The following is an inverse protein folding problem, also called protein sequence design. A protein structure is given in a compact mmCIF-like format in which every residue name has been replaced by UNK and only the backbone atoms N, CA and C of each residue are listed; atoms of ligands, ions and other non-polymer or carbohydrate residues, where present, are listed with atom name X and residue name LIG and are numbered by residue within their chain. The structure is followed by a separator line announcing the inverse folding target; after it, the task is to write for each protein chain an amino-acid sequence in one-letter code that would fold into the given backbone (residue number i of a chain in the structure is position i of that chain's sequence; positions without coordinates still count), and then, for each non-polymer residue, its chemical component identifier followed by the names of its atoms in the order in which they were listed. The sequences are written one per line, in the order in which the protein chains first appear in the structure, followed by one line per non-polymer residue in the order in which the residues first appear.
data_IF_221674557250
#
_entry.id   IF_221674557250
#
_cell.length_a   1.000
_cell.length_b   1.000
_cell.length_c   1.000
_cell.angle_alpha   90.00
_cell.angle_beta   90.00
_cell.angle_gamma   90.00
#
_symmetry.space_group_name_H-M   'P 1'
#
loop_
_entity.id
_entity.type
_entity.pdbx_description
1 polymer ?
#
# COMPACT_ATOMS: atom_id res chain seq x y z
N UNK A 1 28.78 -6.13 58.90
CA UNK A 1 28.70 -5.29 58.44
C UNK A 1 29.87 -5.19 57.40
N UNK A 2 29.92 -4.17 56.50
CA UNK A 2 29.42 -3.02 56.16
C UNK A 2 28.57 -2.73 54.36
N UNK A 3 27.71 -2.08 54.51
CA UNK A 3 27.12 -1.83 53.04
C UNK A 3 28.19 -0.68 52.52
N UNK A 4 27.98 -1.41 51.21
CA UNK A 4 28.63 0.04 50.60
C UNK A 4 27.29 0.15 48.83
N UNK A 5 27.11 1.30 48.57
CA UNK A 5 25.80 1.58 47.71
C UNK A 5 26.50 1.98 46.14
N UNK A 6 25.30 1.05 45.12
CA UNK A 6 25.27 1.67 43.86
C UNK A 6 26.02 3.76 43.74
N UNK A 7 26.79 3.46 42.62
CA UNK A 7 26.95 4.80 41.56
C UNK A 7 26.19 4.73 40.64
N UNK A 8 25.16 4.92 40.19
CA UNK A 8 24.42 5.10 38.58
C UNK A 8 25.81 6.20 37.96
N UNK A 9 26.18 5.83 36.66
CA UNK A 9 26.52 6.58 36.07
C UNK A 9 25.89 8.04 35.47
N UNK A 10 26.04 9.24 35.38
CA UNK A 10 25.20 10.37 35.39
C UNK A 10 24.95 10.46 33.65
N UNK A 11 23.58 10.47 32.97
CA UNK A 11 23.12 10.79 32.22
C UNK A 11 23.74 12.24 31.11
N UNK A 12 24.79 12.13 30.40
CA UNK A 12 25.52 13.27 29.70
C UNK A 12 24.17 14.13 29.47
N UNK A 13 23.46 15.40 29.40
CA UNK A 13 22.64 16.19 29.21
C UNK A 13 22.96 16.46 26.91
N UNK A 14 22.01 16.21 26.27
CA UNK A 14 22.33 16.53 24.66
C UNK A 14 21.77 17.70 24.57
N UNK A 15 22.30 18.55 23.83
CA UNK A 15 22.34 19.99 23.30
C UNK A 15 20.94 20.43 23.02
N UNK A 16 20.72 21.32 23.08
CA UNK A 16 18.90 21.92 22.67
C UNK A 16 18.53 21.69 21.06
N UNK A 17 17.44 21.04 20.75
CA UNK A 17 17.27 21.34 19.82
C UNK A 17 16.71 22.43 18.70
N UNK A 18 16.71 23.39 18.02
CA UNK A 18 16.58 24.24 17.30
C UNK A 18 15.54 23.98 17.21
N UNK A 19 14.25 24.62 17.18
CA UNK A 19 13.01 24.79 16.85
C UNK A 19 12.98 25.44 15.23
N UNK A 20 12.58 25.19 14.03
CA UNK A 20 12.25 25.74 13.29
C UNK A 20 10.57 26.74 13.24
N UNK A 21 10.65 27.94 12.78
CA UNK A 21 9.49 28.92 13.66
C UNK A 21 8.08 27.87 12.33
N UNK A 22 7.23 28.33 12.63
CA UNK A 22 6.12 28.06 12.50
C UNK A 22 5.83 29.01 10.91
N UNK A 23 5.61 28.36 9.40
CA UNK A 23 4.27 29.20 9.07
C UNK A 23 4.19 28.15 7.62
N UNK A 24 2.97 27.69 7.70
CA UNK A 24 2.03 27.33 6.30
C UNK A 24 1.79 25.56 6.91
N UNK A 25 0.63 25.60 6.48
CA UNK A 25 -0.41 25.04 5.82
C UNK A 25 -0.38 23.43 6.29
N UNK A 26 0.30 23.12 7.03
CA UNK A 26 0.71 21.36 7.25
C UNK A 26 -0.76 20.49 8.41
N UNK A 27 -1.74 20.23 8.11
CA UNK A 27 -2.21 19.75 9.27
C UNK A 27 -1.58 18.74 9.80
N UNK A 28 -1.01 18.68 10.38
CA UNK A 28 -0.15 17.61 11.11
C UNK A 28 -1.19 16.32 11.71
N UNK A 29 -0.47 15.38 11.39
CA UNK A 29 -2.04 14.09 11.79
C UNK A 29 -1.01 13.96 13.00
N UNK A 30 -2.04 13.68 13.95
CA UNK A 30 -2.30 13.55 15.55
C UNK A 30 -2.41 12.24 15.49
N UNK A 31 -1.38 11.61 15.39
CA UNK A 31 -1.32 10.05 15.57
C UNK A 31 0.16 9.87 16.88
N UNK A 32 0.16 8.86 17.43
CA UNK A 32 1.70 8.08 18.31
C UNK A 32 2.47 8.95 17.72
N UNK A 33 3.55 10.06 17.69
CA UNK A 33 4.35 10.26 16.91
C UNK A 33 5.47 9.10 17.16
N UNK A 34 5.72 8.24 18.11
CA UNK A 34 6.89 7.50 18.75
C UNK A 34 6.53 6.19 17.19
N UNK A 35 5.52 6.00 16.45
CA UNK A 35 5.18 5.03 15.70
C UNK A 35 5.65 5.53 14.21
N UNK A 36 5.50 6.96 13.66
CA UNK A 36 5.11 7.23 12.64
C UNK A 36 5.95 8.23 12.28
N UNK A 37 7.00 8.17 10.73
CA UNK A 37 8.14 8.94 10.53
C UNK A 37 8.10 9.89 9.09
N UNK A 38 7.07 11.00 9.51
CA UNK A 38 6.75 11.68 7.82
C UNK A 38 8.04 11.54 7.15
N UNK A 39 7.90 11.35 5.79
CA UNK A 39 8.84 11.73 4.98
C UNK A 39 8.50 12.56 3.54
N UNK A 40 9.35 13.98 3.55
CA UNK A 40 8.78 15.01 2.53
C UNK A 40 9.97 15.21 1.70
N UNK A 41 9.52 14.10 0.80
CA UNK A 41 10.46 13.90 -0.74
C UNK A 41 9.50 13.12 -1.96
N UNK A 42 10.20 13.16 -3.18
CA UNK A 42 9.64 13.17 -4.48
C UNK A 42 9.67 10.78 -4.36
N UNK A 43 8.72 10.32 -4.72
CA UNK A 43 8.65 9.01 -4.58
C UNK A 43 10.03 8.53 -4.46
N UNK A 44 10.29 8.58 -5.46
CA UNK A 44 11.82 7.80 -6.27
C UNK A 44 13.02 8.14 -5.20
N UNK A 45 13.09 9.07 -4.64
CA UNK A 45 14.26 9.37 -3.89
C UNK A 45 13.77 8.80 -1.96
N UNK A 46 12.66 9.04 -2.14
CA UNK A 46 12.41 8.10 -0.61
C UNK A 46 12.46 6.50 -0.92
N UNK A 47 12.37 5.61 -2.43
CA UNK A 47 12.53 4.59 -2.19
C UNK A 47 14.20 4.56 -2.20
N UNK A 48 14.91 5.45 -2.64
CA UNK A 48 16.48 5.41 -2.70
C UNK A 48 17.06 5.30 -1.03
N UNK A 49 16.56 6.44 -0.19
CA UNK A 49 17.14 6.49 1.20
C UNK A 49 16.26 5.05 2.35
N UNK A 50 15.03 4.77 1.75
CA UNK A 50 14.73 3.37 2.51
C UNK A 50 15.29 2.44 1.64
N UNK A 51 16.37 1.89 2.76
CA UNK A 51 17.13 0.82 2.99
C UNK A 51 16.30 -0.33 3.28
N UNK A 52 15.87 -0.53 4.49
CA UNK A 52 15.10 -1.26 5.15
C UNK A 52 13.90 -2.49 4.30
N UNK A 53 14.08 -3.40 4.07
CA UNK A 53 13.03 -4.30 3.90
C UNK A 53 11.84 -4.16 4.60
N UNK A 54 10.73 -3.85 3.65
CA UNK A 54 9.46 -3.43 4.39
C UNK A 54 8.26 -4.58 3.72
N UNK A 55 7.42 -5.07 5.17
CA UNK A 55 6.43 -5.35 4.87
C UNK A 55 4.98 -5.47 3.80
N UNK A 56 4.93 -3.92 3.89
CA UNK A 56 3.60 -3.36 3.32
C UNK A 56 4.05 -2.13 2.50
N UNK A 57 3.52 -2.29 1.14
CA UNK A 57 3.73 -0.67 0.61
C UNK A 57 2.11 -0.31 -0.10
N UNK A 58 1.99 0.90 0.60
CA UNK A 58 0.64 1.11 -0.24
C UNK A 58 0.26 2.40 -1.21
N UNK A 59 0.43 2.23 -2.35
CA UNK A 59 0.53 2.99 -3.75
C UNK A 59 -0.68 4.07 -3.49
N UNK A 60 -0.37 5.22 -3.47
CA UNK A 60 -2.13 6.25 -3.44
C UNK A 60 -1.52 7.58 -3.80
N UNK A 61 -0.75 7.66 -4.58
CA UNK A 61 -0.38 8.75 -5.05
C UNK A 61 -0.86 8.97 -6.44
N UNK A 62 0.23 9.68 -7.51
CA UNK A 62 -0.73 10.43 -8.62
C UNK A 62 -1.49 9.40 -9.44
N UNK A 63 -2.22 9.28 -10.46
CA UNK A 63 -3.43 8.36 -11.38
C UNK A 63 -2.37 8.49 -12.58
N UNK A 64 -1.47 8.84 -13.00
CA UNK A 64 -1.04 8.69 -14.12
C UNK A 64 -0.29 7.18 -14.18
N UNK A 65 -0.21 6.64 -15.34
CA UNK A 65 0.12 5.59 -14.96
C UNK A 65 1.61 5.10 -14.92
N UNK A 66 2.55 5.97 -16.01
CA UNK A 66 4.11 6.28 -15.78
C UNK A 66 4.12 6.41 -14.55
N UNK A 67 3.34 6.99 -13.52
CA UNK A 67 4.06 7.83 -12.08
C UNK A 67 3.50 6.63 -11.53
N UNK A 68 2.47 5.87 -11.28
CA UNK A 68 2.25 4.83 -10.61
C UNK A 68 2.80 3.38 -10.83
N UNK A 69 3.77 3.22 -12.20
CA UNK A 69 4.06 2.06 -12.89
C UNK A 69 5.82 2.54 -12.18
N UNK A 70 5.84 3.77 -12.04
CA UNK A 70 7.77 4.27 -11.15
C UNK A 70 7.56 3.79 -10.24
N UNK A 71 6.38 4.22 -8.96
CA UNK A 71 6.25 3.66 -7.74
C UNK A 71 6.10 2.18 -7.19
N UNK A 72 6.08 1.68 -8.53
CA UNK A 72 5.59 -0.05 -8.59
C UNK A 72 6.83 -0.42 -8.34
N UNK A 73 7.99 -0.08 -9.30
CA UNK A 73 8.69 -0.49 -9.63
C UNK A 73 10.14 -0.06 -8.49
N UNK A 74 10.45 1.32 -7.98
CA UNK A 74 10.60 1.71 -7.01
C UNK A 74 10.87 1.11 -5.99
N UNK A 75 9.39 -0.07 -5.60
CA UNK A 75 8.67 0.16 -4.25
C UNK A 75 8.87 -1.68 -3.78
N UNK A 76 8.86 -1.80 -5.41
CA UNK A 76 8.26 -3.35 -5.34
C UNK A 76 9.68 -4.44 -4.32
N UNK A 77 10.94 -3.91 -5.42
CA UNK A 77 12.33 -4.72 -5.03
C UNK A 77 12.24 -5.10 -3.26
N UNK A 78 11.74 -3.82 -2.53
CA UNK A 78 11.99 -3.72 -1.40
C UNK A 78 11.23 -4.50 -0.29
N UNK A 79 9.50 -5.12 -0.48
CA UNK A 79 8.96 -5.82 -0.22
C UNK A 79 9.42 -7.05 -0.25
N UNK A 80 9.09 -7.55 1.16
CA UNK A 80 10.07 -8.87 1.62
C UNK A 80 8.79 -10.34 0.73
N UNK A 81 9.35 -11.25 0.81
CA UNK A 81 8.79 -12.38 0.35
C UNK A 81 7.46 -12.48 1.55
N UNK A 82 6.38 -12.63 0.81
CA UNK A 82 4.70 -12.58 2.00
C UNK A 82 4.50 -11.31 2.05
N UNK A 83 5.30 -10.24 1.81
CA UNK A 83 4.59 -8.71 1.87
C UNK A 83 3.62 -8.08 0.85
N UNK A 84 3.14 -7.55 1.35
CA UNK A 84 1.85 -6.61 0.58
C UNK A 84 2.45 -5.47 -0.20
N UNK A 85 1.76 -5.59 -1.50
CA UNK A 85 2.05 -4.45 -2.25
C UNK A 85 0.12 -4.05 -2.56
N UNK A 86 -0.27 -2.94 -2.44
CA UNK A 86 -1.76 -2.30 -2.47
C UNK A 86 -1.75 -1.13 -3.28
N UNK A 87 -2.88 -1.02 -4.09
CA UNK A 87 -3.24 0.14 -4.50
C UNK A 87 -4.24 0.46 -4.59
N UNK A 88 -3.72 2.36 -4.21
CA UNK A 88 -6.24 2.80 -4.20
C UNK A 88 -6.40 3.41 -5.40
N UNK A 89 -7.86 3.18 -5.41
CA UNK A 89 -8.26 3.60 -6.96
C UNK A 89 -8.20 3.03 -8.06
N UNK A 90 -7.88 1.84 -7.90
CA UNK A 90 -7.90 0.81 -9.40
C UNK A 90 -9.26 0.67 -9.69
N UNK A 91 -10.48 1.45 -9.51
CA UNK A 91 -11.53 1.01 -10.10
C UNK A 91 -11.98 2.80 -10.58
N UNK A 92 -11.94 2.71 -11.66
CA UNK A 92 -12.60 4.59 -12.09
C UNK A 92 -11.36 5.39 -12.76
N UNK A 93 -10.34 4.77 -11.76
CA UNK A 93 -8.80 5.61 -13.04
C UNK A 93 -7.55 4.63 -13.48
N UNK A 94 -7.45 4.99 -14.71
CA UNK A 94 -7.02 4.29 -15.37
C UNK A 94 -5.39 4.06 -15.01
N UNK A 95 -4.56 4.77 -14.39
CA UNK A 95 -3.19 4.40 -14.08
C UNK A 95 -3.02 3.41 -13.17
N UNK A 96 -3.26 3.78 -12.15
CA UNK A 96 -3.65 2.74 -10.93
C UNK A 96 -4.16 1.18 -11.24
N UNK A 97 -5.69 1.44 -11.93
CA UNK A 97 -6.21 0.44 -12.50
C UNK A 97 -5.70 -1.01 -13.23
N UNK A 98 -4.44 -0.08 -14.48
CA UNK A 98 -4.07 -0.86 -15.33
C UNK A 98 -2.62 -1.32 -14.30
N UNK A 99 -2.37 -0.47 -13.74
CA UNK A 99 -0.82 -0.90 -12.86
C UNK A 99 -1.44 -2.13 -12.57
N UNK A 100 -2.25 -1.66 -11.40
CA UNK A 100 -2.35 -3.59 -10.54
C UNK A 100 -3.16 -4.59 -11.86
N UNK A 101 -3.71 -4.22 -12.57
CA UNK A 101 -3.94 -5.21 -13.80
C UNK A 101 -3.00 -6.21 -14.20
N UNK A 102 -1.60 -5.52 -14.63
CA UNK A 102 -0.61 -5.98 -15.31
C UNK A 102 0.37 -6.57 -14.11
N UNK A 103 0.89 -5.86 -13.23
CA UNK A 103 1.79 -5.87 -11.97
C UNK A 103 1.24 -6.99 -10.74
N UNK A 104 0.01 -7.04 -10.51
CA UNK A 104 -0.76 -7.77 -9.20
C UNK A 104 -1.46 -8.87 -10.27
N UNK A 105 -2.13 -8.92 -10.71
CA UNK A 105 -3.53 -9.64 -11.21
C UNK A 105 -3.02 -10.94 -12.36
N UNK A 106 -1.84 -10.25 -12.99
CA UNK A 106 -1.26 -10.97 -14.47
C UNK A 106 0.14 -11.64 -14.04
N UNK A 107 0.59 -10.87 -12.71
CA UNK A 107 2.07 -11.40 -12.66
C UNK A 107 2.01 -12.19 -11.60
N UNK A 108 3.15 -13.72 -12.23
CA UNK A 108 3.56 -14.75 -11.24
C UNK A 108 4.28 -14.59 -10.16
N UNK A 109 4.56 -13.18 -9.84
CA UNK A 109 5.16 -12.55 -8.87
C UNK A 109 3.96 -12.26 -7.34
N UNK A 110 2.69 -12.27 -7.37
CA UNK A 110 1.93 -12.10 -6.19
C UNK A 110 0.39 -13.68 -6.58
N UNK A 111 0.57 -13.63 -5.18
CA UNK A 111 -0.71 -14.76 -4.53
C UNK A 111 -1.91 -13.92 -4.52
N UNK A 112 -2.61 -14.29 -3.73
CA UNK A 112 -3.86 -14.13 -3.41
C UNK A 112 -4.30 -12.62 -3.56
N UNK A 113 -4.37 -11.79 -5.18
CA UNK A 113 -4.78 -11.21 -5.45
C UNK A 113 -6.13 -10.38 -5.23
N UNK A 114 -6.65 -9.51 -4.45
CA UNK A 114 -8.11 -8.94 -4.10
C UNK A 114 -8.24 -8.19 -4.60
N UNK A 115 -9.46 -7.45 -4.30
CA UNK A 115 -10.34 -6.03 -4.45
C UNK A 115 -11.28 -5.93 -3.50
N UNK A 116 -10.63 -4.97 -2.54
CA UNK A 116 -11.44 -3.96 -1.27
C UNK A 116 -11.81 -2.83 -1.61
N UNK A 117 -13.27 -2.86 -1.78
CA UNK A 117 -13.60 -1.36 -2.54
C UNK A 117 -12.82 -0.63 -3.75
N UNK A 118 -11.93 0.65 -3.65
CA UNK A 118 -10.93 0.83 -5.18
C UNK A 118 -9.64 0.34 -4.46
N UNK A 119 -9.58 -0.29 -3.55
CA UNK A 119 -8.14 -1.08 -3.27
C UNK A 119 -7.80 -2.23 -3.68
N UNK A 120 -6.85 -3.00 -4.93
CA UNK A 120 -6.32 -3.57 -5.23
C UNK A 120 -4.98 -4.21 -4.30
N UNK A 121 -5.10 -5.56 -3.71
CA UNK A 121 -3.87 -5.79 -3.38
C UNK A 121 -3.48 -6.81 -3.33
N UNK A 122 -2.12 -7.40 -3.15
CA UNK A 122 -1.50 -8.96 -3.30
C UNK A 122 -0.46 -9.42 -2.75
N UNK A 123 -0.10 -10.30 -1.91
CA UNK A 123 0.92 -10.84 -1.86
C UNK A 123 1.81 -11.39 -2.38
N UNK A 124 2.95 -10.77 -1.93
CA UNK A 124 4.79 -10.65 -2.89
C UNK A 124 4.76 -12.38 -2.74
N UNK A 125 5.60 -12.39 -3.68
CA UNK A 125 5.85 -14.41 -3.18
C UNK A 125 6.74 -14.49 -4.97
N UNK A 126 7.83 -15.34 -4.52
CA UNK A 126 8.90 -15.54 -5.29
C UNK A 126 8.12 -16.32 -6.60
N UNK A 127 7.47 -17.40 -6.71
CA UNK A 127 6.59 -17.33 -7.79
C UNK A 127 5.15 -17.90 -6.96
N UNK A 128 4.35 -17.90 -7.54
CA UNK A 128 2.80 -18.15 -7.46
C UNK A 128 2.63 -19.49 -8.87
N UNK A 129 2.02 -20.11 -7.64
CA UNK A 129 1.44 -21.70 -8.26
C UNK A 129 0.62 -21.17 -9.59
N UNK A 130 0.80 -22.52 -10.86
CA UNK A 130 -0.54 -22.42 -11.76
C UNK A 130 -1.64 -21.85 -10.99
N UNK A 131 -2.11 -22.35 -10.21
CA UNK A 131 -4.03 -22.50 -9.42
C UNK A 131 -3.99 -21.15 -8.56
N UNK A 132 -2.53 -20.34 -8.00
CA UNK A 132 -2.61 -18.98 -7.63
C UNK A 132 -3.11 -18.34 -8.87
N UNK A 133 -1.91 -18.16 -9.71
CA UNK A 133 -2.13 -17.16 -10.85
C UNK A 133 -3.35 -17.62 -11.16
N UNK A 134 -4.41 -18.50 -11.60
CA UNK A 134 -5.63 -18.86 -11.96
C UNK A 134 -7.01 -18.21 -11.17
N UNK A 135 -6.48 -18.27 -9.97
CA UNK A 135 -7.27 -17.32 -9.06
C UNK A 135 -6.55 -16.67 -9.05
N UNK A 136 -5.89 -15.82 -9.25
CA UNK A 136 -5.63 -14.03 -9.42
C UNK A 136 -6.19 -13.63 -10.73
N UNK A 137 -6.45 -14.48 -11.57
CA UNK A 137 -6.93 -13.93 -13.08
C UNK A 137 -8.22 -13.71 -12.99
N UNK A 138 -8.99 -15.33 -11.74
CA UNK A 138 -10.31 -14.77 -11.60
C UNK A 138 -10.87 -13.75 -10.99
N UNK A 139 -9.90 -13.33 -9.88
CA UNK A 139 -10.28 -12.20 -9.37
C UNK A 139 -9.88 -10.99 -9.86
N UNK A 140 -9.51 -10.82 -11.29
CA UNK A 140 -9.27 -9.96 -11.67
C UNK A 140 -10.84 -9.81 -13.11
N UNK A 141 -11.05 -11.18 -13.46
CA UNK A 141 -12.41 -11.04 -14.23
C UNK A 141 -13.79 -10.71 -13.08
N UNK A 142 -13.46 -11.34 -12.21
CA UNK A 142 -14.75 -10.62 -11.37
C UNK A 142 -14.91 -8.92 -11.06
N UNK A 143 -13.51 -8.27 -10.57
CA UNK A 143 -13.24 -6.41 -10.91
C UNK A 143 -13.87 -6.18 -12.17
N UNK A 144 -13.58 -6.35 -13.10
CA UNK A 144 -14.01 -6.28 -14.76
C UNK A 144 -15.52 -6.57 -14.55
N UNK A 145 -16.25 -7.60 -14.39
CA UNK A 145 -17.46 -7.62 -13.99
C UNK A 145 -18.20 -6.82 -13.49
N UNK A 146 -17.85 -6.21 -12.08
CA UNK A 146 -18.32 -5.46 -11.43
C UNK A 146 -17.77 -4.21 -11.81
N UNK A 147 -17.18 -3.54 -12.67
CA UNK A 147 -16.90 -2.80 -13.46
C UNK A 147 -17.76 -2.19 -14.09
N UNK A 148 -17.71 -2.80 -15.14
CA UNK A 148 -18.95 -3.24 -15.95
C UNK A 148 -20.09 -2.91 -15.71
N UNK A 149 -20.82 -3.82 -14.76
CA UNK A 149 -22.06 -3.50 -14.20
C UNK A 149 -22.23 -2.09 -13.49
N UNK A 150 -21.26 -1.82 -13.04
CA UNK A 150 -21.35 -0.23 -12.72
C UNK A 150 -21.82 0.79 -13.66
N UNK A 151 -20.91 0.34 -14.92
CA UNK A 151 -21.00 1.65 -15.74
C UNK A 151 -22.48 1.10 -16.86
N UNK A 152 -22.81 0.20 -16.78
CA UNK A 152 -24.64 -0.13 -17.42
C UNK A 152 -25.82 0.42 -16.58
N UNK A 153 -26.85 1.44 -16.74
CA UNK A 153 -27.62 1.79 -16.32
C UNK A 153 -28.91 -0.01 -15.75
N UNK A 154 -28.12 0.02 -14.37
CA UNK A 154 -28.71 -1.34 -14.07
C UNK A 154 -30.55 -0.65 -13.15
N UNK A 155 -30.88 -1.50 -13.32
CA UNK A 155 -31.83 -1.59 -12.45
C UNK A 155 -32.01 -1.81 -10.50
N UNK A 156 -32.73 -1.12 -10.17
CA UNK A 156 -32.08 -0.92 -8.36
C UNK A 156 -32.10 -2.42 -7.90
N UNK A 157 -33.00 -3.49 -7.92
CA UNK A 157 -32.85 -4.74 -7.81
C UNK A 157 -31.69 -5.36 -8.14
N UNK A 158 -31.59 -5.29 -9.36
CA UNK A 158 -30.18 -6.04 -9.77
C UNK A 158 -28.10 -5.30 -9.47
N UNK A 159 -28.77 -3.58 -9.33
CA UNK A 159 -27.70 -3.03 -8.23
C UNK A 159 -27.12 -4.08 -6.73
N UNK A 160 -28.72 -4.10 -6.09
CA UNK A 160 -28.36 -4.36 -5.12
C UNK A 160 -27.63 -6.56 -4.65
N UNK A 161 -28.37 -7.06 -5.64
CA UNK A 161 -27.88 -8.08 -5.64
C UNK A 161 -26.21 -8.06 -6.88
N UNK A 162 -26.07 -7.43 -7.97
CA UNK A 162 -24.26 -6.84 -7.80
C UNK A 162 -23.79 -6.54 -6.47
N UNK A 163 -23.69 -5.74 -5.56
CA UNK A 163 -23.42 -5.42 -4.45
C UNK A 163 -22.97 -6.57 -3.61
N UNK A 164 -23.88 -7.72 -3.48
CA UNK A 164 -23.83 -8.65 -2.88
C UNK A 164 -22.77 -9.60 -2.95
N UNK A 165 -22.54 -9.37 -4.34
CA UNK A 165 -21.82 -10.40 -5.27
C UNK A 165 -20.32 -9.87 -4.30
N UNK A 166 -20.11 -8.11 -4.72
CA UNK A 166 -18.81 -7.94 -4.29
C UNK A 166 -18.36 -7.88 -3.13
N UNK A 167 -19.80 -8.07 -2.04
CA UNK A 167 -19.21 -7.99 -0.72
C UNK A 167 -18.63 -9.62 -0.40
N UNK A 168 -19.00 -11.11 -1.26
CA UNK A 168 -19.00 -12.23 -0.98
C UNK A 168 -17.37 -12.05 -1.28
N UNK A 169 -16.71 -11.29 -2.16
CA UNK A 169 -15.52 -11.66 -2.68
C UNK A 169 -14.50 -11.04 -1.96
N UNK A 170 -14.57 -9.78 -0.94
CA UNK A 170 -13.67 -9.37 -0.27
C UNK A 170 -13.01 -10.18 0.90
#
# INVERSE_FOLDING_TARGET
MALRAGRTPAVRARPELHRPGRDRGDRLVEGPLDLVVPMVQPSLEAAVAITLPVELVFIDGDHAYEAVLADFHAWFPKVVDGGVIAFHDTIGWEGPERVAEEHLYRSSRFRGVRLCGSIAYGIKTAHATAAQQARNRYALGLKRAVQTARRLPMPRALRAAAATVVRRVH
#
